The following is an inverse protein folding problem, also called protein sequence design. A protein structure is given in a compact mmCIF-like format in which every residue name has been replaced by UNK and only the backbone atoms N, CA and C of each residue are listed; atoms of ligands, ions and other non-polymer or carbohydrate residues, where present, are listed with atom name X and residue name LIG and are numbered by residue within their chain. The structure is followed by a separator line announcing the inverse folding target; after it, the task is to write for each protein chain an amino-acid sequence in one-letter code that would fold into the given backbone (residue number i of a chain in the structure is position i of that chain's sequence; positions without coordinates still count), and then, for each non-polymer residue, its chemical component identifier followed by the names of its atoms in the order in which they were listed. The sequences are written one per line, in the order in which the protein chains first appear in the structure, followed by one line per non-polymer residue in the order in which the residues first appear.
data_IF_775640892539
#
_entry.id   IF_775640892539
#
_cell.length_a   1.000
_cell.length_b   1.000
_cell.length_c   1.000
_cell.angle_alpha   90.00
_cell.angle_beta   90.00
_cell.angle_gamma   90.00
#
_symmetry.space_group_name_H-M   'P 1'
#
loop_
_entity.id
_entity.type
_entity.pdbx_description
1 polymer ?
#
# COMPACT_ATOMS: atom_id res chain seq x y z
N UNK A 1 -17.11 -9.57 13.26
CA UNK A 1 -16.26 -8.03 12.72
C UNK A 1 -14.92 -8.53 13.23
N UNK A 2 -13.96 -7.63 12.27
CA UNK A 2 -12.81 -8.04 12.39
C UNK A 2 -12.20 -6.58 13.40
N UNK A 3 -11.51 -6.67 14.26
CA UNK A 3 -10.89 -5.44 14.39
C UNK A 3 -9.71 -4.79 14.34
N UNK A 4 -9.90 -3.89 13.59
CA UNK A 4 -8.48 -3.51 12.41
C UNK A 4 -7.51 -2.71 13.81
N UNK A 5 -6.39 -3.13 14.09
CA UNK A 5 -5.36 -2.19 14.62
C UNK A 5 -4.28 -1.21 14.09
N UNK A 6 -5.04 0.00 14.00
CA UNK A 6 -4.31 0.79 13.16
C UNK A 6 -2.88 1.14 13.37
N UNK A 7 -2.82 1.29 14.71
CA UNK A 7 -1.26 1.32 15.25
C UNK A 7 -0.37 0.42 15.20
N UNK A 8 -0.93 -1.33 15.11
CA UNK A 8 -0.31 -1.99 14.47
C UNK A 8 0.09 -1.78 12.92
N UNK A 9 -0.62 -1.38 12.24
CA UNK A 9 -0.37 -1.54 10.95
C UNK A 9 0.19 0.36 10.15
N UNK A 10 0.40 1.34 11.37
CA UNK A 10 1.52 1.86 11.27
C UNK A 10 2.90 1.73 11.48
N UNK A 11 2.95 0.97 12.40
CA UNK A 11 4.62 -0.26 12.78
C UNK A 11 5.23 -0.81 11.24
N UNK A 12 3.87 -1.55 10.47
CA UNK A 12 4.23 -2.57 9.62
C UNK A 12 4.81 -1.17 8.89
N UNK A 13 4.31 -0.54 8.19
CA UNK A 13 3.84 0.74 7.20
C UNK A 13 5.37 1.29 7.32
N UNK A 14 5.87 1.71 8.76
CA UNK A 14 6.81 2.53 9.01
C UNK A 14 8.56 1.89 9.08
N UNK A 15 7.91 0.42 8.93
CA UNK A 15 9.04 -0.91 8.57
C UNK A 15 9.22 -1.10 7.02
N UNK A 16 8.32 -0.70 6.28
CA UNK A 16 8.20 -1.39 5.08
C UNK A 16 8.84 -0.32 4.16
N UNK A 17 10.43 -0.58 3.44
CA UNK A 17 10.77 0.86 3.08
C UNK A 17 9.73 1.03 1.75
N UNK A 18 9.39 1.98 1.15
CA UNK A 18 8.22 2.25 0.16
C UNK A 18 8.88 1.87 -1.47
N UNK A 19 10.17 0.89 -1.54
CA UNK A 19 10.73 0.94 -2.56
C UNK A 19 10.34 -0.31 -3.84
N UNK A 20 9.43 -0.92 -3.80
CA UNK A 20 8.96 -1.58 -4.86
C UNK A 20 7.88 -1.25 -5.69
N UNK A 21 8.63 -0.44 -6.90
CA UNK A 21 7.58 -0.10 -7.74
C UNK A 21 7.27 -1.07 -8.71
N UNK A 22 6.53 -1.92 -8.07
CA UNK A 22 5.92 -2.89 -9.15
C UNK A 22 4.94 -2.93 -10.37
N UNK A 23 5.14 -2.91 -11.46
CA UNK A 23 4.30 -2.72 -12.38
C UNK A 23 3.39 -4.06 -12.85
N UNK A 24 1.99 -3.89 -12.44
CA UNK A 24 0.62 -4.77 -13.23
C UNK A 24 1.29 -5.69 -14.36
N UNK A 25 0.84 -7.12 -14.56
CA UNK A 25 0.95 -8.15 -15.44
C UNK A 25 0.55 -6.98 -16.71
N UNK A 26 -0.90 -6.56 -16.27
CA UNK A 26 -1.48 -6.02 -17.49
C UNK A 26 -0.88 -4.23 -17.70
N UNK A 27 0.36 -4.16 -17.32
CA UNK A 27 0.97 -2.43 -17.72
C UNK A 27 0.61 -1.69 -16.73
N UNK A 28 -0.33 -1.93 -16.09
CA UNK A 28 -0.26 -0.08 -14.88
C UNK A 28 0.27 -0.64 -13.63
N UNK A 29 0.79 0.70 -13.03
CA UNK A 29 1.60 1.09 -12.52
C UNK A 29 0.76 1.72 -11.01
N UNK A 30 -0.57 2.13 -11.18
CA UNK A 30 -1.44 2.42 -10.15
C UNK A 30 -2.06 1.75 -9.48
N UNK A 31 -2.29 1.49 -8.55
CA UNK A 31 -2.59 0.79 -7.30
C UNK A 31 -3.36 1.37 -6.49
N UNK A 32 -4.36 0.60 -5.80
CA UNK A 32 -4.90 1.02 -4.40
C UNK A 32 -4.66 -0.09 -3.34
N UNK A 33 -4.78 0.05 -1.92
CA UNK A 33 -4.28 -0.43 -0.92
C UNK A 33 -5.67 -0.66 -0.14
N UNK A 34 -6.02 -2.23 -0.32
CA UNK A 34 -7.07 -3.18 0.58
C UNK A 34 -6.36 -3.62 1.82
N UNK A 35 -7.49 -2.69 2.57
CA UNK A 35 -6.98 -3.27 4.46
C UNK A 35 -5.37 -3.03 4.57
N UNK A 36 -4.91 -2.08 3.92
CA UNK A 36 -3.53 -1.83 4.13
C UNK A 36 -3.29 0.08 5.20
N UNK A 37 -2.73 0.93 5.31
CA UNK A 37 -1.94 2.32 5.65
C UNK A 37 -0.97 2.60 5.27
N UNK A 38 -0.61 3.97 4.81
CA UNK A 38 0.07 4.41 4.85
C UNK A 38 0.86 5.19 5.34
N UNK A 39 1.87 5.88 5.24
CA UNK A 39 2.62 6.78 5.97
C UNK A 39 3.30 7.76 5.04
N UNK A 40 2.54 9.03 5.48
CA UNK A 40 3.21 10.11 4.66
C UNK A 40 3.78 11.34 5.70
N UNK A 41 4.42 12.34 5.23
CA UNK A 41 5.21 13.63 5.24
C UNK A 41 3.86 14.27 5.44
N UNK A 42 3.98 15.83 5.83
CA UNK A 42 3.05 16.28 6.39
C UNK A 42 3.06 17.93 4.72
N UNK A 43 4.00 17.52 4.00
CA UNK A 43 3.43 17.68 2.83
C UNK A 43 2.64 16.93 1.56
N UNK A 44 2.30 15.65 2.27
CA UNK A 44 1.42 14.67 1.36
C UNK A 44 2.28 13.76 0.70
N UNK A 45 3.66 13.56 0.62
CA UNK A 45 4.38 12.65 0.21
C UNK A 45 4.29 11.23 1.06
N UNK A 46 4.20 10.02 0.17
CA UNK A 46 3.75 8.73 0.75
C UNK A 46 5.62 8.33 0.63
N UNK A 47 5.70 7.61 2.29
CA UNK A 47 7.51 7.05 2.49
C UNK A 47 7.21 5.74 2.71
N UNK A 48 6.21 5.37 2.75
CA UNK A 48 5.89 3.92 3.34
C UNK A 48 4.62 3.44 3.40
N UNK A 49 4.48 1.95 3.28
CA UNK A 49 2.80 1.81 3.35
C UNK A 49 2.83 -0.07 3.57
N UNK A 50 1.58 -0.56 4.26
CA UNK A 50 1.64 -1.51 4.61
C UNK A 50 0.10 -2.40 3.86
N UNK A 51 -0.23 -3.58 3.71
CA UNK A 51 -1.58 -4.27 3.08
C UNK A 51 -1.02 -4.85 1.90
N UNK A 52 -2.11 -4.89 1.07
CA UNK A 52 -1.92 -6.06 -0.33
C UNK A 52 -2.26 -5.12 -1.32
N UNK A 53 -1.61 -4.67 -2.06
CA UNK A 53 -1.68 -3.31 -3.44
C UNK A 53 -2.33 -4.51 -4.25
N UNK A 54 -3.57 -3.62 -4.95
CA UNK A 54 -4.51 -4.01 -6.28
C UNK A 54 -4.21 -3.23 -7.53
N UNK A 55 -4.03 -3.75 -8.44
CA UNK A 55 -3.96 -2.83 -9.77
C UNK A 55 -5.21 -2.00 -10.00
N UNK A 56 -5.40 -0.96 -10.15
CA UNK A 56 -6.74 0.16 -10.44
C UNK A 56 -7.05 -0.43 -11.66
N UNK A 57 -6.82 -0.94 -12.70
CA UNK A 57 -7.00 -1.28 -13.66
C UNK A 57 -7.92 -1.98 -14.14
N UNK A 58 -7.26 -3.64 -13.40
CA UNK A 58 -7.49 -5.04 -13.86
C UNK A 58 -7.88 -5.42 -12.56
N UNK A 59 -8.16 -4.80 -11.16
CA UNK A 59 -8.31 -5.12 -10.02
C UNK A 59 -7.62 -6.51 -9.62
N UNK A 60 -6.32 -6.87 -10.07
CA UNK A 60 -5.67 -8.20 -9.34
C UNK A 60 -4.71 -7.57 -8.49
N UNK A 61 -4.29 -8.59 -7.83
CA UNK A 61 -2.73 -8.24 -6.75
C UNK A 61 -2.04 -7.57 -7.60
N UNK A 62 -1.17 -6.77 -6.95
CA UNK A 62 0.14 -6.41 -7.57
C UNK A 62 1.35 -7.27 -6.88
N UNK A 63 2.20 -8.14 -7.97
CA UNK A 63 2.84 -8.94 -7.67
C UNK A 63 4.50 -8.42 -7.54
#
# INVERSE_FOLDING_TARGET
MEIIDLTQKRREADAASATEYTTCACGEAWFELRDGAVSMTPDGSITAWTGKPHCISCGKPMT
#
